data_IF_904092634900
#
_entry.id   IF_904092634900
#
_cell.length_a   1.000
_cell.length_b   1.000
_cell.length_c   1.000
_cell.angle_alpha   90.00
_cell.angle_beta   90.00
_cell.angle_gamma   90.00
#
_symmetry.space_group_name_H-M   'P 1'
#
loop_
_entity.id
_entity.type
_entity.pdbx_description
1 polymer ?
#
# COMPACT_ATOMS: atom_id res chain seq x y z
N UNK A 1 -1.22 -5.34 10.21
CA UNK A 1 -2.87 -5.28 10.85
C UNK A 1 -3.11 -6.15 9.69
N UNK A 2 -4.57 -6.65 10.50
CA UNK A 2 -5.08 -7.89 10.44
C UNK A 2 -5.88 -8.19 9.80
N UNK A 3 -6.15 -9.49 9.63
CA UNK A 3 -6.32 -9.47 7.70
C UNK A 3 -7.89 -9.28 7.36
N UNK A 4 -8.81 -9.59 9.09
CA UNK A 4 -10.55 -9.31 8.68
C UNK A 4 -10.49 -8.02 8.69
N UNK A 5 -9.40 -6.90 9.46
CA UNK A 5 -9.44 -5.47 8.94
C UNK A 5 -9.15 -4.88 7.78
N UNK A 6 -7.98 -5.82 7.21
CA UNK A 6 -7.65 -5.24 5.81
C UNK A 6 -8.62 -5.26 4.66
N UNK A 7 -9.38 -6.95 4.86
CA UNK A 7 -10.56 -7.30 3.92
C UNK A 7 -11.68 -5.97 4.29
N UNK A 8 -12.08 -5.52 5.89
CA UNK A 8 -13.06 -4.68 5.57
C UNK A 8 -12.62 -3.63 5.31
N UNK A 9 -11.26 -3.04 4.97
CA UNK A 9 -11.16 -1.75 4.29
C UNK A 9 -11.20 -1.46 2.64
N UNK A 10 -11.54 -2.98 2.32
CA UNK A 10 -11.81 -2.98 0.95
C UNK A 10 -13.26 -2.86 0.39
N UNK A 11 -13.84 -3.11 1.43
CA UNK A 11 -15.48 -2.80 1.36
C UNK A 11 -15.56 -1.37 0.82
N UNK A 12 -17.05 -1.09 0.38
CA UNK A 12 -17.26 0.25 -0.04
C UNK A 12 -17.55 1.06 1.58
N UNK A 13 -17.76 0.30 3.36
CA UNK A 13 -17.58 1.38 4.05
C UNK A 13 -16.58 1.90 4.25
N UNK A 14 -15.22 0.35 3.62
CA UNK A 14 -13.52 0.78 4.46
C UNK A 14 -12.79 1.68 3.21
N UNK A 15 -13.81 2.08 1.91
CA UNK A 15 -13.07 3.03 1.11
C UNK A 15 -13.61 4.03 1.23
N UNK A 16 -15.00 4.62 1.88
CA UNK A 16 -15.33 5.40 2.75
C UNK A 16 -14.76 6.03 3.18
N UNK A 17 -14.48 5.31 4.75
CA UNK A 17 -13.90 6.11 6.09
C UNK A 17 -12.34 6.29 5.38
N UNK A 18 -11.47 5.48 4.37
CA UNK A 18 -10.38 5.97 4.02
C UNK A 18 -10.13 7.11 3.39
N UNK A 19 -11.16 7.85 2.65
CA UNK A 19 -11.46 8.74 2.25
C UNK A 19 -11.59 10.30 3.24
N UNK A 20 -12.25 9.96 3.97
CA UNK A 20 -12.97 10.27 4.69
C UNK A 20 -11.84 10.53 5.93
N UNK A 21 -10.80 9.38 6.23
CA UNK A 21 -9.46 9.44 7.01
C UNK A 21 -8.75 10.42 6.45
N UNK A 22 -8.53 10.61 5.56
CA UNK A 22 -7.29 11.19 4.51
C UNK A 22 -7.88 12.80 4.59
N UNK A 23 -9.21 13.44 4.70
CA UNK A 23 -9.42 14.41 4.57
C UNK A 23 -9.31 15.00 6.13
N UNK A 24 -9.91 14.15 7.05
CA UNK A 24 -9.13 14.69 8.64
C UNK A 24 -7.84 14.47 9.01
N UNK A 25 -6.74 13.88 8.25
CA UNK A 25 -6.12 13.94 8.67
C UNK A 25 -5.18 14.64 8.80
N UNK A 26 -5.62 15.92 7.66
CA UNK A 26 -4.87 17.26 7.98
C UNK A 26 -5.27 18.05 9.61
N UNK A 27 -5.97 17.80 10.18
CA UNK A 27 -6.52 18.22 11.83
C UNK A 27 -5.55 17.58 12.33
N UNK A 28 -4.78 16.24 12.30
CA UNK A 28 -4.11 15.40 13.37
C UNK A 28 -4.75 14.40 13.80
N UNK A 29 -3.74 13.42 13.85
CA UNK A 29 -4.64 11.87 14.06
C UNK A 29 -5.00 11.83 15.56
N UNK A 30 -5.21 12.76 16.46
CA UNK A 30 -6.40 12.30 17.34
C UNK A 30 -7.77 13.05 17.47
N UNK A 31 -7.65 14.53 16.31
CA UNK A 31 -9.02 15.25 16.22
C UNK A 31 -9.47 14.09 15.09
N UNK A 32 -8.65 13.34 14.09
CA UNK A 32 -9.29 12.59 13.12
C UNK A 32 -10.03 11.10 13.61
N UNK A 33 -9.16 10.68 14.60
CA UNK A 33 -9.89 9.33 15.28
C UNK A 33 -11.18 10.04 15.98
N UNK A 34 -11.45 10.76 16.69
CA UNK A 34 -12.33 11.09 17.93
C UNK A 34 -13.44 11.78 16.66
N UNK A 35 -13.35 12.24 15.76
CA UNK A 35 -14.60 12.24 14.79
C UNK A 35 -14.99 11.07 14.13
N UNK A 36 -14.32 10.03 13.34
CA UNK A 36 -14.25 9.19 12.55
C UNK A 36 -14.90 7.99 13.48
N UNK A 37 -14.48 8.05 15.05
CA UNK A 37 -15.02 6.65 15.90
C UNK A 37 -16.85 6.88 16.44
N UNK A 38 -17.66 8.13 15.96
CA UNK A 38 -18.24 8.23 16.17
C UNK A 38 -19.28 7.40 14.56
N UNK A 39 -18.72 7.20 13.62
CA UNK A 39 -19.83 6.84 12.50
C UNK A 39 -18.80 5.12 12.54
N UNK A 40 -18.05 4.81 12.96
CA UNK A 40 -17.10 3.71 12.22
C UNK A 40 -16.33 2.88 13.58
N UNK A 41 -16.67 1.72 13.14
CA UNK A 41 -15.46 0.64 13.96
C UNK A 41 -14.23 1.31 14.68
N UNK A 42 -14.44 1.25 16.03
CA UNK A 42 -12.79 1.83 16.59
C UNK A 42 -11.25 1.13 15.88
N UNK A 43 -11.44 0.01 15.88
CA UNK A 43 -10.46 -1.09 15.20
C UNK A 43 -10.01 -0.32 13.45
N UNK A 44 -11.27 0.14 13.01
CA UNK A 44 -10.94 -0.16 11.49
C UNK A 44 -10.92 1.41 11.13
N UNK A 45 -11.22 2.65 12.30
CA UNK A 45 -10.63 4.16 12.12
C UNK A 45 -9.23 3.71 12.76
N UNK A 46 -8.89 3.32 13.73
CA UNK A 46 -7.05 3.24 13.77
C UNK A 46 -6.59 2.41 12.67
N UNK A 47 -6.80 1.67 11.55
CA UNK A 47 -5.98 1.01 10.80
C UNK A 47 -6.21 1.79 9.51
N UNK A 48 -7.39 2.79 8.96
CA UNK A 48 -7.74 3.90 8.62
C UNK A 48 -6.73 5.10 8.69
N UNK A 49 -6.61 5.61 9.50
CA UNK A 49 -5.71 6.50 9.79
C UNK A 49 -3.95 5.88 9.82
N UNK A 50 -3.71 4.68 10.12
CA UNK A 50 -2.62 4.47 10.02
C UNK A 50 -2.29 4.02 8.73
N UNK A 51 -2.87 4.08 7.45
CA UNK A 51 -2.97 3.53 6.17
C UNK A 51 -2.76 5.36 5.49
N UNK A 52 -3.35 6.03 5.81
CA UNK A 52 -2.98 7.64 5.70
C UNK A 52 -2.02 7.89 6.15
N UNK A 53 -1.39 7.78 7.34
CA UNK A 53 0.20 8.04 7.75
C UNK A 53 0.71 7.55 6.81
N UNK A 54 1.07 6.12 6.63
CA UNK A 54 1.97 5.11 5.93
C UNK A 54 1.77 5.57 4.82
N UNK A 55 0.41 6.17 3.50
CA UNK A 55 0.88 6.65 2.87
C UNK A 55 1.77 7.98 2.37
N UNK A 56 1.71 8.74 3.38
CA UNK A 56 1.91 9.99 3.29
C UNK A 56 3.77 9.65 3.62
N UNK A 57 4.07 8.68 4.15
CA UNK A 57 5.38 8.54 4.34
C UNK A 57 5.83 7.74 2.44
N UNK A 58 4.83 6.86 2.48
CA UNK A 58 5.39 6.14 1.23
C UNK A 58 5.74 7.00 -0.04
N UNK A 59 4.90 7.93 -0.14
CA UNK A 59 5.16 8.98 -1.24
C UNK A 59 6.50 9.29 -1.74
N UNK A 60 7.88 9.79 -0.77
CA UNK A 60 8.88 9.41 -0.91
C UNK A 60 9.47 8.10 -1.98
N UNK A 61 8.79 7.09 -1.91
CA UNK A 61 9.09 6.01 -2.50
C UNK A 61 8.16 5.47 -4.17
N UNK A 62 7.00 5.88 -3.81
CA UNK A 62 5.73 5.42 -4.73
C UNK A 62 5.30 6.36 -5.65
N UNK A 63 5.78 7.61 -4.93
CA UNK A 63 4.74 8.83 -5.76
C UNK A 63 3.74 8.92 -5.76
N UNK A 64 2.77 9.58 -6.56
CA UNK A 64 1.50 9.26 -6.78
C UNK A 64 0.76 8.27 -6.22
N UNK A 65 1.36 6.47 -6.87
CA UNK A 65 0.88 5.62 -6.73
C UNK A 65 0.57 5.28 -4.95
N UNK A 66 1.49 5.93 -4.00
CA UNK A 66 1.12 5.55 -2.52
C UNK A 66 -0.44 5.77 -2.26
N UNK A 67 -0.97 6.87 -2.87
CA UNK A 67 -2.30 6.94 -2.80
C UNK A 67 -3.55 5.69 -2.65
N UNK A 68 -3.35 4.70 -3.40
CA UNK A 68 -4.07 3.63 -4.02
C UNK A 68 -3.46 2.51 -3.21
N UNK A 69 -2.11 2.09 -2.84
CA UNK A 69 -1.49 1.23 -2.21
C UNK A 69 -1.76 1.13 -0.54
N UNK A 70 -1.42 -0.07 -0.20
CA UNK A 70 -1.95 -0.49 1.02
C UNK A 70 -0.27 -1.34 2.07
N UNK A 71 0.10 -1.05 3.27
CA UNK A 71 1.30 -0.71 3.82
C UNK A 71 1.33 -1.51 5.28
N UNK A 72 2.15 -2.19 5.37
CA UNK A 72 2.01 -2.16 6.84
C UNK A 72 3.51 -1.22 7.36
N UNK A 73 3.70 -1.40 8.66
CA UNK A 73 5.45 -0.44 8.58
C UNK A 73 6.89 -1.14 8.27
N UNK A 74 6.89 -2.59 8.70
CA UNK A 74 7.50 -3.19 8.07
C UNK A 74 7.59 -3.56 6.86
N UNK A 75 6.50 -3.34 6.15
CA UNK A 75 6.76 -3.62 4.54
C UNK A 75 6.79 -2.37 3.94
N UNK A 76 6.90 -1.26 3.95
CA UNK A 76 7.40 -0.27 4.14
C UNK A 76 9.02 0.06 4.17
N UNK A 77 9.19 0.09 5.19
CA UNK A 77 10.86 -0.29 5.54
C UNK A 77 11.80 -0.93 4.72
N UNK A 78 10.79 -2.25 4.71
CA UNK A 78 11.53 -3.54 3.89
C UNK A 78 11.74 -3.51 2.23
N UNK A 79 10.76 -2.53 1.76
CA UNK A 79 10.57 -2.45 0.61
C UNK A 79 11.98 -1.94 -0.41
N UNK A 80 11.91 -2.67 -1.71
CA UNK A 80 13.29 -2.38 -2.37
C UNK A 80 13.02 -0.76 -2.48
N UNK A 81 14.56 -0.22 -2.40
CA UNK A 81 14.37 1.08 -2.78
C UNK A 81 14.12 1.76 -4.40
N UNK A 82 13.81 2.65 -4.85
CA UNK A 82 12.86 2.98 -5.92
C UNK A 82 13.68 2.41 -7.19
N UNK A 83 15.20 3.14 -7.10
CA UNK A 83 16.23 3.12 -8.35
C UNK A 83 16.71 1.81 -8.26
N UNK A 84 16.48 0.93 -7.40
CA UNK A 84 16.84 -0.69 -7.37
C UNK A 84 15.81 -1.69 -7.80
N UNK A 85 14.96 -1.22 -7.69
CA UNK A 85 13.60 -1.87 -8.44
C UNK A 85 13.33 -1.59 -9.87
N UNK A 86 13.58 -0.26 -9.65
CA UNK A 86 13.64 0.15 -11.71
C UNK A 86 14.72 -0.20 -12.57
N UNK A 87 15.73 -0.19 -12.27
CA UNK A 87 16.91 -0.79 -12.44
C UNK A 87 17.00 -2.41 -12.83
N UNK A 88 16.34 -3.04 -12.05
CA UNK A 88 16.16 -4.68 -11.59
C UNK A 88 14.73 -4.61 -13.01
N UNK A 89 13.82 -3.89 -12.79
CA UNK A 89 12.58 -4.10 -14.08
C UNK A 89 13.40 -3.62 -15.03
N UNK A 90 14.00 -2.93 -15.81
CA UNK A 90 14.54 -2.57 -16.85
C UNK A 90 15.44 -3.75 -16.76
N UNK A 91 16.23 -4.13 -16.77
CA UNK A 91 16.96 -5.17 -17.20
C UNK A 91 16.41 -6.70 -16.76
N UNK A 92 15.47 -6.72 -16.63
CA UNK A 92 14.52 -7.96 -16.64
C UNK A 92 13.83 -7.84 -18.06
N UNK A 93 12.88 -6.52 -18.58
CA UNK A 93 12.27 -6.43 -19.46
C UNK A 93 13.02 -6.85 -20.79
N UNK A 94 14.66 -5.89 -20.81
CA UNK A 94 15.35 -5.90 -21.64
C UNK A 94 15.86 -7.55 -22.38
N UNK A 95 15.39 -8.29 -21.33
CA UNK A 95 15.61 -10.44 -21.61
C UNK A 95 14.09 -10.32 -21.90
N UNK A 96 13.15 -9.59 -22.51
CA UNK A 96 12.01 -10.14 -23.04
C UNK A 96 10.82 -11.45 -23.13
N UNK A 97 11.61 -11.53 -21.50
CA UNK A 97 10.21 -12.56 -20.83
C UNK A 97 9.12 -13.00 -21.19
N UNK A 98 8.14 -14.29 -21.22
CA UNK A 98 6.50 -14.11 -21.92
C UNK A 98 6.09 -13.87 -20.31
N UNK A 99 6.66 -13.72 -18.97
CA UNK A 99 6.09 -13.56 -18.12
C UNK A 99 7.36 -13.27 -16.78
N UNK A 100 6.74 -12.71 -15.86
CA UNK A 100 7.69 -12.27 -14.51
C UNK A 100 6.73 -13.08 -13.12
N UNK A 101 7.52 -13.72 -12.51
CA UNK A 101 6.87 -14.34 -10.80
C UNK A 101 8.00 -13.49 -9.66
N UNK A 102 7.29 -12.73 -8.93
CA UNK A 102 7.66 -11.98 -7.70
C UNK A 102 7.40 -12.88 -6.85
N UNK A 103 8.19 -13.76 -6.43
CA UNK A 103 8.34 -14.89 -4.94
C UNK A 103 8.34 -13.96 -3.90
N UNK A 104 7.77 -13.52 -3.26
CA UNK A 104 8.09 -12.67 -1.76
C UNK A 104 7.90 -10.93 -2.48
N UNK A 105 6.38 -11.22 -2.77
CA UNK A 105 6.57 -9.70 -3.13
C UNK A 105 6.10 -8.16 -2.02
N UNK A 106 6.11 -9.03 -0.93
CA UNK A 106 5.89 -8.39 0.07
C UNK A 106 4.43 -7.12 -0.20
N UNK A 107 4.83 -6.06 0.02
CA UNK A 107 3.81 -4.72 -0.17
C UNK A 107 4.09 -4.38 -1.70
N UNK A 108 4.75 -5.22 -2.84
CA UNK A 108 4.36 -4.94 -4.30
C UNK A 108 5.25 -3.98 -4.68
N UNK A 109 6.20 -3.32 -4.58
CA UNK A 109 7.17 -2.13 -4.69
C UNK A 109 8.00 -2.70 -5.89
N UNK A 110 8.18 -3.81 -6.07
CA UNK A 110 8.89 -4.68 -7.21
C UNK A 110 7.75 -5.12 -8.46
N UNK A 111 6.67 -5.64 -8.13
CA UNK A 111 5.48 -5.68 -8.52
C UNK A 111 4.81 -4.60 -9.65
N UNK A 112 5.20 -3.33 -9.06
CA UNK A 112 4.79 -2.17 -9.68
C UNK A 112 6.00 -1.68 -10.33
N UNK A 113 7.31 -1.85 -10.02
CA UNK A 113 8.39 -1.18 -10.92
C UNK A 113 8.46 -2.38 -12.13
N UNK A 114 8.17 -3.88 -12.13
CA UNK A 114 8.20 -4.51 -13.05
C UNK A 114 6.82 -4.03 -14.34
N UNK A 115 5.53 -3.65 -13.83
CA UNK A 115 4.71 -3.40 -14.25
C UNK A 115 4.27 -2.48 -14.88
N UNK A 116 5.22 -1.37 -14.76
CA UNK A 116 5.41 -0.12 -15.29
C UNK A 116 6.59 -0.19 -16.07
N UNK A 117 7.32 -1.05 -16.08
CA UNK A 117 8.53 -1.72 -17.28
C UNK A 117 7.63 -2.87 -18.01
N UNK A 118 6.20 -2.39 -18.42
CA UNK A 118 5.81 -3.24 -19.57
C UNK A 118 5.55 -4.54 -19.08
N UNK A 119 6.07 -5.14 -18.00
CA UNK A 119 5.82 -6.74 -17.84
C UNK A 119 4.96 -7.18 -17.60
N UNK A 120 4.14 -8.61 -18.26
CA UNK A 120 3.23 -9.00 -17.08
C UNK A 120 3.34 -10.29 -16.02
N UNK A 121 3.17 -9.63 -15.17
CA UNK A 121 4.00 -9.81 -13.40
C UNK A 121 2.84 -10.45 -13.18
N UNK A 122 3.02 -11.56 -11.93
CA UNK A 122 2.62 -12.14 -10.86
C UNK A 122 3.23 -12.26 -9.72
N UNK A 123 2.71 -11.77 -8.93
CA UNK A 123 3.34 -11.56 -7.25
C UNK A 123 2.41 -13.00 -6.16
N UNK A 124 3.38 -13.76 -5.74
CA UNK A 124 3.09 -14.49 -4.56
C UNK A 124 3.56 -13.83 -3.12
N UNK A 125 3.30 -13.93 -1.95
CA UNK A 125 3.76 -13.97 -1.18
C UNK A 125 2.94 -14.80 -0.35
N UNK A 126 3.30 -15.08 1.17
CA UNK A 126 2.87 -15.69 2.45
C UNK A 126 2.43 -15.14 3.12
N UNK A 127 2.89 -14.36 3.58
CA UNK A 127 1.56 -13.21 4.14
C UNK A 127 0.41 -12.46 3.54
N UNK A 128 -0.79 -12.98 4.06
CA UNK A 128 -1.67 -12.77 3.49
C UNK A 128 -1.84 -10.68 3.69
N UNK A 129 -1.15 -9.93 3.92
CA UNK A 129 -1.27 -8.87 4.16
C UNK A 129 -0.05 -8.20 4.39
#
# INVERSE_FOLDING_TARGET
MRLDTFQELLTGTGQRLLADAMLAYADGPLPASNRLARTYAPDLVAAALTQVALRHRAVTKFGPAASAMYFTSAGLEQATAPRVAEHRAARIAAASPSGVLDCGCGIGGDLLALGRAGLTVAGVDKDPV
#
